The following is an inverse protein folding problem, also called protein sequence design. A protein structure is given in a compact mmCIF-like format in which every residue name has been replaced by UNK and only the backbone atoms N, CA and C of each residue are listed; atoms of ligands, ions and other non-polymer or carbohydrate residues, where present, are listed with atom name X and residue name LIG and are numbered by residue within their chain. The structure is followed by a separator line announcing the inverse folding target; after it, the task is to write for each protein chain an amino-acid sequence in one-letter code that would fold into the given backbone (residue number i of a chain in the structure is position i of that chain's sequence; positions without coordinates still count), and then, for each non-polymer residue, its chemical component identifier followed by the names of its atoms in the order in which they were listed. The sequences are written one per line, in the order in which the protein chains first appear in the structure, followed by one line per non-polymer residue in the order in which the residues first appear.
data_IF_976245073704
#
_entry.id   IF_976245073704
#
_cell.length_a   1.000
_cell.length_b   1.000
_cell.length_c   1.000
_cell.angle_alpha   90.00
_cell.angle_beta   90.00
_cell.angle_gamma   90.00
#
_symmetry.space_group_name_H-M   'P 1'
#
loop_
_entity.id
_entity.type
_entity.pdbx_description
1 polymer ?
#
# COMPACT_ATOMS: atom_id res chain seq x y z
N UNK A 1 10.22 -2.84 -10.29
CA UNK A 1 9.88 -3.03 -9.29
C UNK A 1 8.67 -4.23 -9.68
N UNK A 2 8.39 -5.59 -9.24
CA UNK A 2 7.11 -5.97 -9.60
C UNK A 2 6.60 -5.94 -8.23
N UNK A 3 5.43 -6.49 -7.88
CA UNK A 3 4.36 -6.08 -6.72
C UNK A 3 3.38 -6.12 -6.36
N UNK A 4 3.11 -7.06 -5.51
CA UNK A 4 1.54 -7.67 -5.31
C UNK A 4 1.20 -7.51 -3.54
N UNK A 5 -0.06 -7.85 -3.37
CA UNK A 5 0.04 -8.21 -1.94
C UNK A 5 -1.33 -9.00 -1.65
N UNK A 6 -1.77 -9.79 -0.71
CA UNK A 6 -2.61 -10.44 -0.08
C UNK A 6 -3.32 -9.16 0.88
N UNK A 7 -4.05 -8.20 0.16
CA UNK A 7 -3.80 -6.95 1.02
C UNK A 7 -3.81 -5.76 0.22
N UNK A 8 -4.05 -4.64 0.55
CA UNK A 8 -3.27 -3.51 0.06
C UNK A 8 -2.00 -3.28 0.55
N UNK A 9 -1.18 -2.44 -0.66
CA UNK A 9 0.29 -2.04 -0.31
C UNK A 9 0.35 -0.56 -0.59
N UNK A 10 1.61 -0.40 0.12
CA UNK A 10 2.40 1.24 -0.67
C UNK A 10 3.91 1.06 -0.35
N UNK A 11 4.40 0.94 -1.81
CA UNK A 11 5.64 0.36 -1.68
C UNK A 11 6.87 1.94 -1.52
N UNK A 12 7.36 2.00 -1.24
CA UNK A 12 8.75 3.09 -1.13
C UNK A 12 10.16 2.59 -1.13
N UNK A 13 10.63 3.36 -2.48
CA UNK A 13 12.33 3.43 -2.49
C UNK A 13 12.77 3.93 -2.00
N UNK A 14 13.96 4.28 -1.37
CA UNK A 14 14.39 5.10 -0.47
C UNK A 14 13.69 6.55 0.01
N UNK A 15 12.54 6.00 0.29
CA UNK A 15 11.40 6.92 1.11
C UNK A 15 10.27 7.32 0.17
N UNK A 16 10.84 7.86 -0.95
CA UNK A 16 10.23 8.29 -2.58
C UNK A 16 9.06 6.78 -2.46
N UNK A 17 7.71 7.37 -2.75
CA UNK A 17 6.65 6.36 -3.46
C UNK A 17 6.94 5.47 -4.75
N UNK A 18 6.67 4.17 -4.73
CA UNK A 18 7.01 3.29 -6.03
C UNK A 18 5.43 3.62 -6.75
N UNK A 19 5.51 4.35 -8.03
CA UNK A 19 3.87 4.07 -8.60
C UNK A 19 3.11 5.20 -7.87
N UNK A 20 2.20 5.30 -8.60
CA UNK A 20 1.12 6.33 -8.04
C UNK A 20 -0.05 5.37 -8.11
N UNK A 21 -0.59 4.02 -8.32
CA UNK A 21 -1.64 3.44 -7.79
C UNK A 21 -2.11 3.43 -6.33
N UNK A 22 -3.33 4.15 -6.47
CA UNK A 22 -3.98 3.53 -4.74
C UNK A 22 -4.75 3.03 -4.64
N UNK A 23 -4.58 2.05 -3.55
CA UNK A 23 -5.40 1.11 -3.12
C UNK A 23 -4.54 -0.07 -4.32
N UNK A 24 -3.40 -0.16 -4.32
CA UNK A 24 -3.20 -1.55 -5.22
C UNK A 24 -2.56 -2.41 -4.14
N UNK A 25 -3.04 -3.77 -4.59
CA UNK A 25 -3.45 -4.28 -6.14
C UNK A 25 -4.35 -4.19 -6.25
N UNK A 26 -5.55 -3.52 -5.73
CA UNK A 26 -6.85 -3.25 -6.02
C UNK A 26 -7.64 -4.48 -5.72
N UNK A 27 -8.94 -5.27 -6.21
CA UNK A 27 -9.82 -6.46 -6.02
C UNK A 27 -9.57 -7.14 -7.05
N UNK A 28 -10.16 -8.43 -6.62
CA UNK A 28 -9.92 -9.43 -7.42
C UNK A 28 -10.77 -10.85 -6.43
N UNK A 29 -11.77 -11.74 -6.86
CA UNK A 29 -11.17 -12.87 -6.15
C UNK A 29 -9.78 -13.51 -5.61
N UNK A 30 -9.36 -13.78 -4.72
CA UNK A 30 -8.01 -13.80 -4.69
C UNK A 30 -7.70 -15.40 -4.56
N UNK A 31 -8.61 -15.83 -4.28
CA UNK A 31 -8.89 -17.52 -4.63
C UNK A 31 -8.64 -17.96 -6.04
N UNK A 32 -8.55 -16.83 -6.95
CA UNK A 32 -8.80 -17.44 -8.63
C UNK A 32 -7.60 -16.53 -9.38
N UNK A 33 -7.51 -15.05 -8.65
CA UNK A 33 -6.60 -14.35 -9.34
C UNK A 33 -6.03 -13.59 -8.22
N UNK A 34 -4.76 -12.98 -8.91
CA UNK A 34 -3.99 -12.47 -8.02
C UNK A 34 -3.49 -11.57 -8.86
N UNK A 35 -3.00 -10.03 -8.22
CA UNK A 35 -2.72 -9.02 -10.15
C UNK A 35 -1.47 -8.38 -9.48
N UNK A 36 -0.40 -8.22 -10.11
CA UNK A 36 1.20 -7.67 -9.86
C UNK A 36 0.92 -6.20 -10.49
N UNK A 37 1.16 -5.25 -10.00
CA UNK A 37 1.72 -4.24 -10.91
C UNK A 37 3.44 -3.98 -10.97
N UNK A 38 3.81 -3.85 -11.90
CA UNK A 38 4.86 -2.83 -12.72
C UNK A 38 5.12 -1.88 -12.39
N UNK A 39 6.28 -1.05 -12.00
CA UNK A 39 6.87 0.45 -11.54
C UNK A 39 8.07 0.69 -12.04
N UNK A 40 8.24 1.03 -13.35
CA UNK A 40 9.53 1.89 -13.53
C UNK A 40 10.33 2.76 -12.13
N UNK A 41 11.53 2.18 -11.58
CA UNK A 41 11.66 2.76 -10.06
C UNK A 41 13.22 3.22 -10.09
N UNK A 42 13.71 3.11 -11.37
CA UNK A 42 15.18 4.09 -12.04
C UNK A 42 15.52 4.73 -11.59
N UNK A 43 15.10 5.76 -11.55
CA UNK A 43 14.73 7.63 -10.73
C UNK A 43 15.12 7.51 -9.51
N UNK A 44 14.33 6.25 -8.45
CA UNK A 44 14.36 5.83 -7.12
C UNK A 44 15.75 5.57 -6.11
N UNK A 45 16.76 4.83 -7.55
CA UNK A 45 17.47 4.31 -7.23
C UNK A 45 18.76 5.02 -6.84
N UNK A 46 19.88 5.09 -5.79
CA UNK A 46 21.01 5.60 -5.79
C UNK A 46 21.88 4.51 -6.02
N UNK A 47 23.25 5.47 -5.83
CA UNK A 47 24.32 4.30 -5.83
C UNK A 47 24.77 4.28 -3.56
N UNK A 48 25.30 3.39 -4.12
CA UNK A 48 25.37 1.95 -2.87
C UNK A 48 24.12 1.71 -2.08
N UNK A 49 23.82 1.96 -1.22
CA UNK A 49 22.91 1.47 -0.21
C UNK A 49 21.28 2.21 -0.45
N UNK A 50 20.15 1.20 -0.64
CA UNK A 50 19.23 1.40 -1.14
C UNK A 50 18.25 0.73 -0.45
N UNK A 51 17.05 1.34 0.53
CA UNK A 51 16.02 0.69 1.28
C UNK A 51 14.73 0.52 0.66
N UNK A 52 14.08 -0.38 0.17
CA UNK A 52 12.87 -1.05 -0.11
C UNK A 52 12.22 -1.08 1.28
N UNK A 53 10.72 -0.24 1.33
CA UNK A 53 9.64 -0.82 2.52
C UNK A 53 8.56 -0.64 1.92
N UNK A 54 7.88 -1.66 2.07
CA UNK A 54 6.62 -1.94 1.80
C UNK A 54 5.25 -1.25 3.02
N UNK A 55 4.33 -0.82 3.02
CA UNK A 55 3.39 -1.04 3.83
C UNK A 55 2.16 -1.82 3.00
N UNK A 56 1.81 -2.48 4.26
CA UNK A 56 0.67 -3.72 4.16
C UNK A 56 -0.58 -3.01 4.98
N UNK A 57 -2.04 -2.78 4.43
CA UNK A 57 -3.09 -3.05 4.74
C UNK A 57 -4.03 -3.79 4.58
N UNK A 58 -4.67 -4.01 5.30
CA UNK A 58 -5.94 -5.27 5.53
C UNK A 58 -7.22 -5.47 3.78
N UNK A 59 -7.48 -4.48 3.38
CA UNK A 59 -8.03 -3.97 2.27
C UNK A 59 -9.10 -4.84 1.93
N UNK A 60 -9.43 -5.14 0.92
CA UNK A 60 -10.45 -6.65 0.61
C UNK A 60 -10.35 -7.56 0.64
N UNK A 61 -8.97 -8.25 0.76
CA UNK A 61 -8.22 -9.55 1.48
C UNK A 61 -9.01 -10.06 3.00
N UNK A 62 -8.90 -9.54 3.77
CA UNK A 62 -9.18 -9.42 5.43
C UNK A 62 -9.45 -8.32 6.00
N UNK A 63 -9.97 -7.24 5.24
CA UNK A 63 -10.49 -6.05 5.78
C UNK A 63 -12.07 -5.99 5.17
N UNK A 64 -12.26 -5.39 5.79
CA UNK A 64 -14.10 -5.05 5.50
C UNK A 64 -14.33 -5.29 4.28
N UNK A 65 -15.45 -6.10 3.76
CA UNK A 65 -15.89 -6.36 2.48
C UNK A 65 -17.42 -6.44 2.54
N UNK A 66 -18.20 -5.66 1.30
CA UNK A 66 -19.34 -6.23 0.93
C UNK A 66 -20.15 -5.36 2.02
N UNK A 67 -21.95 -5.43 1.59
CA UNK A 67 -22.35 -4.14 2.67
C UNK A 67 -22.72 -4.30 3.94
N UNK A 68 -22.35 -5.87 4.67
CA UNK A 68 -22.27 -5.95 5.96
C UNK A 68 -21.07 -6.26 6.21
N UNK A 69 -20.04 -5.24 5.78
CA UNK A 69 -18.64 -5.36 6.39
C UNK A 69 -17.94 -6.80 6.69
N UNK A 70 -17.86 -8.07 6.19
CA UNK A 70 -17.16 -8.99 6.37
C UNK A 70 -16.02 -9.20 6.49
N UNK A 71 -15.73 -9.88 7.20
CA UNK A 71 -13.85 -9.81 7.25
C UNK A 71 -13.25 -11.25 7.04
N UNK A 72 -12.06 -11.32 6.85
CA UNK A 72 -11.42 -12.10 6.06
C UNK A 72 -11.92 -13.35 5.37
N UNK A 73 -12.31 -12.45 4.34
CA UNK A 73 -13.16 -13.41 3.51
C UNK A 73 -11.83 -14.37 2.53
N UNK A 74 -10.67 -13.74 2.25
CA UNK A 74 -9.57 -15.13 1.51
C UNK A 74 -8.33 -14.87 2.45
N UNK A 75 -8.29 -14.46 3.66
CA UNK A 75 -7.25 -14.91 4.43
C UNK A 75 -7.62 -14.22 5.69
N UNK A 76 -6.37 -14.51 6.91
CA UNK A 76 -6.37 -13.78 8.24
C UNK A 76 -4.81 -12.60 8.43
N UNK A 77 -4.17 -13.28 7.22
CA UNK A 77 -2.89 -12.22 7.08
C UNK A 77 -2.60 -11.65 5.67
N UNK A 78 -1.91 -11.05 6.04
CA UNK A 78 -1.57 -9.64 4.73
C UNK A 78 -0.26 -10.34 4.85
N UNK A 79 0.18 -10.60 3.16
CA UNK A 79 0.90 -10.96 2.59
C UNK A 79 1.86 -10.01 1.16
N UNK A 80 2.99 -10.42 1.41
CA UNK A 80 3.87 -9.73 0.09
C UNK A 80 4.53 -10.62 -0.57
N UNK A 81 4.79 -9.95 -1.78
CA UNK A 81 5.77 -10.51 -3.20
C UNK A 81 5.75 -9.62 -3.90
N UNK A 82 7.37 -9.02 -3.68
CA UNK A 82 7.95 -7.96 -4.46
C UNK A 82 9.22 -8.70 -4.99
N UNK A 83 9.42 -8.90 -6.19
CA UNK A 83 11.20 -8.60 -6.98
C UNK A 83 11.05 -7.33 -7.72
N UNK A 84 12.60 -6.98 -7.69
CA UNK A 84 13.18 -5.80 -8.02
C UNK A 84 13.70 -6.16 -8.90
N UNK A 85 14.17 -6.01 -10.35
CA UNK A 85 15.19 -6.28 -11.31
C UNK A 85 15.84 -4.89 -11.42
N UNK A 86 17.26 -4.93 -11.40
CA UNK A 86 18.02 -3.73 -11.86
C UNK A 86 19.01 -4.08 -12.50
N UNK A 87 19.06 -3.64 -13.67
CA UNK A 87 19.88 -3.88 -14.93
C UNK A 87 21.01 -2.94 -14.97
N UNK A 88 21.82 -3.53 -14.87
CA UNK A 88 23.51 -3.06 -14.88
C UNK A 88 24.02 -2.10 -16.19
N UNK A 89 24.52 -0.96 -16.29
CA UNK A 89 25.13 -0.70 -17.89
C UNK A 89 25.96 -1.49 -18.62
N UNK A 90 26.68 -2.36 -17.99
CA UNK A 90 27.36 -3.85 -17.99
C UNK A 90 26.70 -4.84 -18.48
N UNK A 91 25.19 -4.90 -18.60
CA UNK A 91 24.38 -6.17 -18.55
C UNK A 91 24.08 -6.81 -17.46
N UNK A 92 25.21 -6.55 -16.62
CA UNK A 92 24.67 -6.91 -15.39
C UNK A 92 23.25 -7.04 -14.41
N UNK A 93 22.76 -8.01 -14.53
CA UNK A 93 21.18 -8.22 -14.19
C UNK A 93 21.37 -8.55 -12.31
N UNK A 94 20.80 -7.72 -11.21
CA UNK A 94 20.90 -8.22 -10.03
C UNK A 94 19.62 -8.40 -9.51
N UNK A 95 18.77 -9.28 -8.53
CA UNK A 95 17.49 -9.62 -8.21
C UNK A 95 16.93 -9.89 -7.04
N UNK A 96 16.19 -8.98 -6.94
CA UNK A 96 16.23 -8.82 -4.76
C UNK A 96 14.51 -9.41 -5.06
N UNK A 97 14.35 -10.45 -4.38
CA UNK A 97 12.71 -10.74 -4.35
C UNK A 97 12.79 -10.53 -2.56
N UNK A 98 11.31 -10.24 -2.32
CA UNK A 98 10.78 -11.01 -0.91
C UNK A 98 10.87 -12.21 -0.45
N UNK A 99 12.06 -12.63 0.74
CA UNK A 99 12.61 -13.51 1.43
C UNK A 99 12.54 -13.77 3.12
N UNK A 100 12.93 -14.21 3.93
CA UNK A 100 12.88 -14.44 5.00
C UNK A 100 14.07 -13.63 5.97
N UNK A 101 14.73 -12.93 4.60
CA UNK A 101 15.76 -11.99 5.65
C UNK A 101 15.09 -10.38 5.39
N UNK A 102 13.61 -10.50 5.19
CA UNK A 102 13.35 -9.39 5.38
C UNK A 102 12.97 -8.63 6.80
N UNK A 103 12.79 -7.61 7.10
CA UNK A 103 12.33 -7.29 8.65
C UNK A 103 10.47 -7.11 8.24
N UNK A 104 10.09 -6.86 9.02
CA UNK A 104 8.89 -6.39 9.60
C UNK A 104 8.41 -5.89 10.73
N UNK A 105 7.42 -5.08 11.07
CA UNK A 105 6.77 -4.60 12.37
C UNK A 105 5.29 -4.36 11.70
N UNK A 106 4.71 -4.49 13.15
CA UNK A 106 3.17 -4.23 13.11
C UNK A 106 3.21 -3.01 14.37
N UNK A 107 4.31 -2.41 15.00
CA UNK A 107 4.42 -1.73 16.00
C UNK A 107 4.91 -0.57 15.57
N UNK A 108 4.12 -0.01 13.79
CA UNK A 108 4.31 1.26 13.82
C UNK A 108 3.38 2.53 13.79
N UNK A 109 3.75 3.57 13.23
CA UNK A 109 2.19 4.82 13.08
C UNK A 109 1.17 4.25 12.91
N UNK A 110 0.86 3.60 12.25
CA UNK A 110 -0.23 2.83 11.83
C UNK A 110 -0.79 1.62 12.54
N UNK A 111 -1.66 1.96 13.07
CA UNK A 111 -2.25 1.16 14.36
C UNK A 111 -3.51 0.47 13.34
N UNK A 112 -3.80 0.78 12.37
CA UNK A 112 -5.36 0.42 11.91
C UNK A 112 -5.44 0.89 10.18
N UNK A 113 -5.43 0.10 9.07
CA UNK A 113 -5.96 0.55 7.49
C UNK A 113 -6.57 -0.66 7.19
N UNK A 114 -8.08 0.13 6.88
CA UNK A 114 -8.86 -0.71 5.68
C UNK A 114 -9.59 0.35 5.18
N UNK A 115 -9.88 -0.14 3.69
CA UNK A 115 -10.12 0.72 2.30
C UNK A 115 -11.78 1.25 3.00
N UNK A 116 -12.11 0.20 3.81
CA UNK A 116 -13.74 1.16 4.26
C UNK A 116 -14.39 1.27 5.76
N UNK A 117 -13.08 0.90 6.56
CA UNK A 117 -13.46 1.63 8.08
C UNK A 117 -12.48 2.20 8.34
N UNK A 118 -11.73 2.97 7.32
CA UNK A 118 -10.89 3.94 7.83
C UNK A 118 -9.39 3.54 8.25
N UNK A 119 -8.65 4.57 8.95
CA UNK A 119 -7.01 4.37 9.69
C UNK A 119 -7.01 5.06 10.97
N UNK A 120 -6.31 4.20 11.67
CA UNK A 120 -6.06 4.90 12.98
C UNK A 120 -3.93 4.88 12.81
N UNK A 121 -4.14 6.36 13.07
CA UNK A 121 -2.70 6.41 13.06
C UNK A 121 -2.25 7.17 14.91
N UNK A 122 -0.81 6.66 15.05
CA UNK A 122 -0.27 7.40 16.34
C UNK A 122 0.76 7.45 15.73
N UNK A 123 1.21 9.35 15.64
CA UNK A 123 2.14 9.69 14.87
C UNK A 123 3.75 9.62 15.73
N UNK A 124 3.59 9.22 17.03
CA UNK A 124 4.81 8.98 18.06
C UNK A 124 5.76 7.62 18.27
N UNK A 125 4.97 6.75 17.36
CA UNK A 125 5.34 5.09 17.16
C UNK A 125 6.37 5.31 15.84
N UNK A 126 7.45 4.90 16.64
CA UNK A 126 8.39 4.58 15.71
C UNK A 126 8.28 3.27 15.20
N UNK A 127 8.88 2.86 14.04
CA UNK A 127 8.51 0.71 13.95
C UNK A 127 9.62 0.54 14.42
N UNK A 128 9.55 -0.74 14.96
CA UNK A 128 10.76 -1.32 15.77
C UNK A 128 10.85 -2.45 14.53
N UNK A 129 11.80 -3.05 14.25
CA UNK A 129 12.31 -3.82 13.18
C UNK A 129 13.00 -4.98 13.97
N UNK A 130 12.96 -6.67 13.49
CA UNK A 130 13.70 -7.50 14.42
C UNK A 130 12.82 -9.13 14.44
N UNK A 131 11.55 -8.99 13.44
CA UNK A 131 10.91 -9.85 13.36
C UNK A 131 11.17 -10.31 12.07
N UNK A 132 11.66 -11.61 11.81
CA UNK A 132 11.64 -11.95 10.60
C UNK A 132 10.41 -12.66 9.36
N UNK A 133 10.74 -12.01 8.24
CA UNK A 133 9.32 -12.46 7.18
C UNK A 133 9.35 -14.03 7.32
N UNK A 134 7.98 -14.59 6.84
CA UNK A 134 7.51 -15.89 6.90
C UNK A 134 7.17 -16.38 5.37
N UNK A 135 8.29 -17.02 4.87
CA UNK A 135 7.95 -17.52 3.37
C UNK A 135 6.49 -18.55 3.93
N UNK A 136 5.38 -18.13 3.09
CA UNK A 136 4.34 -18.41 2.83
C UNK A 136 3.82 -19.14 1.38
N UNK A 137 3.47 -20.10 0.80
CA UNK A 137 2.77 -20.25 -0.38
C UNK A 137 1.26 -19.86 -0.69
N UNK A 138 1.41 -19.71 -2.12
CA UNK A 138 -0.21 -18.69 -2.15
C UNK A 138 -0.63 -19.79 -3.41
N UNK A 139 -1.62 -20.50 -3.58
CA UNK A 139 -2.11 -21.11 -4.76
C UNK A 139 -2.00 -20.75 -6.06
N UNK A 140 -2.47 -19.49 -5.67
CA UNK A 140 -2.49 -18.85 -7.37
C UNK A 140 -1.22 -17.56 -7.82
N UNK A 141 -0.92 -18.28 -8.97
CA UNK A 141 0.13 -17.53 -9.25
C UNK A 141 -0.18 -16.08 -9.75
N UNK A 142 0.44 -15.13 -9.45
CA UNK A 142 -0.05 -13.47 -10.19
C UNK A 142 0.08 -13.11 -11.58
N UNK A 143 -0.83 -12.22 -11.62
CA UNK A 143 -1.02 -12.01 -13.42
C UNK A 143 -0.31 -10.64 -13.51
N UNK A 144 0.16 -10.03 -14.42
CA UNK A 144 -0.07 -8.84 -14.54
C UNK A 144 -1.55 -7.80 -14.35
N UNK A 145 -1.68 -6.60 -13.72
CA UNK A 145 -2.83 -5.99 -13.58
C UNK A 145 -3.10 -5.78 -15.46
N UNK A 146 -4.52 -5.85 -14.98
CA UNK A 146 -5.05 -4.95 -16.71
C UNK A 146 -6.44 -4.08 -16.00
N UNK A 147 -6.41 -4.02 -14.73
CA UNK A 147 -7.08 -2.68 -14.16
C UNK A 147 -6.26 -1.24 -14.23
N UNK A 148 -7.55 -0.31 -14.49
CA UNK A 148 -7.30 1.45 -14.41
C UNK A 148 -7.05 1.06 -12.99
N UNK A 149 -5.88 2.28 -13.05
CA UNK A 149 -5.23 2.44 -11.69
C UNK A 149 -6.10 3.65 -11.29
N UNK A 150 -6.37 3.44 -9.84
CA UNK A 150 -6.56 4.39 -9.02
C UNK A 150 -5.74 5.66 -8.80
N UNK A 151 -5.35 6.75 -9.55
CA UNK A 151 -4.80 7.87 -9.14
C UNK A 151 -5.15 9.00 -8.39
N UNK A 152 -4.43 9.98 -7.94
CA UNK A 152 -4.55 11.16 -7.84
C UNK A 152 -4.90 12.37 -8.79
N UNK A 153 -5.82 12.91 -9.07
CA UNK A 153 -6.54 13.65 -10.09
C UNK A 153 -6.17 15.14 -9.77
N UNK A 154 -6.41 15.35 -8.58
CA UNK A 154 -6.88 17.09 -8.05
C UNK A 154 -6.47 17.25 -6.92
N UNK A 155 -5.69 17.99 -6.51
CA UNK A 155 -5.93 18.51 -5.12
C UNK A 155 -6.74 19.90 -4.99
N UNK A 156 -7.48 19.70 -3.92
CA UNK A 156 -8.66 20.76 -3.53
C UNK A 156 -8.30 21.25 -2.20
N UNK A 157 -8.38 22.37 -2.20
CA UNK A 157 -8.49 23.87 -0.96
C UNK A 157 -10.11 23.72 -0.26
N UNK A 158 -9.44 23.50 1.21
CA UNK A 158 -10.91 23.34 2.00
C UNK A 158 -11.12 24.60 2.29
N UNK A 159 -12.21 25.22 2.25
CA UNK A 159 -12.89 26.11 3.17
C UNK A 159 -13.56 25.79 4.54
N UNK A 160 -12.89 26.68 5.36
CA UNK A 160 -13.54 26.31 6.95
C UNK A 160 -15.03 27.25 7.07
N UNK A 161 -15.46 26.36 7.30
CA UNK A 161 -17.21 26.61 7.75
C UNK A 161 -17.37 26.56 9.48
N UNK A 162 -18.01 27.36 10.06
CA UNK A 162 -18.08 27.17 11.41
C UNK A 162 -19.70 27.16 11.52
N UNK A 163 -20.65 25.98 11.84
CA UNK A 163 -21.82 25.79 11.58
C UNK A 163 -22.49 26.54 13.34
N UNK A 164 -23.96 26.93 13.01
CA UNK A 164 -24.88 27.13 14.07
C UNK A 164 -24.57 26.35 15.75
N UNK A 165 -23.91 25.13 14.98
CA UNK A 165 -23.81 24.40 16.72
C UNK A 165 -22.30 23.83 16.71
N UNK A 166 -21.74 24.84 16.03
CA UNK A 166 -19.98 24.75 16.50
C UNK A 166 -19.12 24.15 16.18
N UNK A 167 -19.52 23.21 15.27
CA UNK A 167 -18.98 22.41 14.35
C UNK A 167 -18.06 22.91 13.74
N UNK A 168 -16.54 22.26 13.03
CA UNK A 168 -15.85 22.76 12.06
C UNK A 168 -16.36 21.97 10.89
N UNK A 169 -16.57 22.29 9.65
CA UNK A 169 -16.68 21.82 8.49
C UNK A 169 -15.53 22.20 7.65
N UNK A 170 -14.81 21.31 6.72
CA UNK A 170 -14.35 21.64 5.51
C UNK A 170 -14.62 21.28 4.33
N UNK A 171 -14.96 22.58 3.42
CA UNK A 171 -15.85 22.46 3.16
C UNK A 171 -15.14 22.62 1.44
N UNK A 172 -15.19 21.48 0.49
CA UNK A 172 -14.12 21.41 -0.96
C UNK A 172 -14.73 22.18 -2.02
N UNK A 173 -16.50 22.31 -2.23
CA UNK A 173 -17.15 22.90 -3.11
C UNK A 173 -17.46 22.34 -3.48
N UNK A 174 -17.02 20.58 -3.75
CA UNK A 174 -17.65 19.75 -5.05
C UNK A 174 -17.82 18.52 -4.06
N UNK A 175 -18.77 17.94 -4.29
CA UNK A 175 -18.39 15.81 -4.35
C UNK A 175 -17.89 15.30 -4.86
N UNK A 176 -16.60 14.98 -3.56
CA UNK A 176 -15.42 14.50 -4.22
C UNK A 176 -15.12 12.63 -3.66
N UNK A 177 -14.16 11.73 -4.45
CA UNK A 177 -13.92 10.55 -3.93
C UNK A 177 -12.83 10.66 -3.63
N UNK A 178 -12.14 10.97 -2.58
CA UNK A 178 -10.31 11.20 -2.06
C UNK A 178 -10.52 10.82 -0.30
N UNK A 179 -9.61 11.39 -0.14
CA UNK A 179 -8.84 11.28 1.11
C UNK A 179 -8.25 13.03 1.91
N UNK A 180 -8.26 13.37 2.43
CA UNK A 180 -7.93 14.43 3.34
C UNK A 180 -6.62 14.20 3.72
N UNK A 181 -5.72 15.71 3.44
CA UNK A 181 -4.09 15.67 3.45
C UNK A 181 -3.77 16.73 4.11
N UNK A 182 -3.61 16.78 5.80
CA UNK A 182 -3.17 18.13 6.74
C UNK A 182 -1.84 17.69 7.12
N UNK A 183 -1.52 19.02 8.13
CA UNK A 183 -0.13 18.87 8.57
C UNK A 183 -0.63 19.08 10.22
N UNK A 184 0.20 18.87 10.94
CA UNK A 184 0.08 18.78 12.39
C UNK A 184 0.81 19.86 12.92
#
# INVERSE_FOLDING_TARGET
LYITACGLYEARLNGARAGDFILAPGITDYRRRVQYQAYDVTALLKSGRNTLTVWLADGWYRGSCGAWGLKNQYGTETRLLARLEIIHPDGRLDLICTDETWDWSNDGPIRFADNKDGEIVDASKIPSYGRKAKATAHPVIPTASNNVPVTEHEHLSAALIKTPSGKTVLDFGQNIAGYISFAL
#
